data_IF_321077187142
#
_entry.id   IF_321077187142
#
_cell.length_a   1.000
_cell.length_b   1.000
_cell.length_c   1.000
_cell.angle_alpha   90.00
_cell.angle_beta   90.00
_cell.angle_gamma   90.00
#
_symmetry.space_group_name_H-M   'P 1'
#
loop_
_entity.id
_entity.type
_entity.pdbx_description
1 polymer ?
#
# COMPACT_ATOMS: atom_id res chain seq x y z
N UNK A 1 -4.91 9.89 6.98
CA UNK A 1 -4.33 9.83 5.57
C UNK A 1 -5.12 8.09 4.93
N UNK A 2 -4.88 7.36 5.44
CA UNK A 2 -5.14 6.25 4.45
C UNK A 2 -6.62 6.00 4.79
N UNK A 3 -7.36 5.90 5.80
CA UNK A 3 -8.57 6.27 5.93
C UNK A 3 -9.70 7.26 5.22
N UNK A 4 -8.51 8.14 5.45
CA UNK A 4 -9.54 9.15 4.96
C UNK A 4 -9.24 8.89 2.97
N UNK A 5 -8.36 8.55 2.66
CA UNK A 5 -8.44 8.32 0.73
C UNK A 5 -9.12 7.39 1.04
N UNK A 6 -9.64 6.57 1.36
CA UNK A 6 -10.40 4.57 1.53
C UNK A 6 -12.14 5.77 1.56
N UNK A 7 -11.72 6.47 2.27
CA UNK A 7 -13.41 7.46 2.22
C UNK A 7 -13.53 8.21 1.11
N UNK A 8 -12.88 9.44 0.68
CA UNK A 8 -12.77 9.93 -0.01
C UNK A 8 -12.49 9.69 -2.05
N UNK A 9 -12.46 7.67 -1.73
CA UNK A 9 -12.89 7.15 -2.86
C UNK A 9 -13.86 6.27 -2.37
N UNK A 10 -14.80 6.38 -1.52
CA UNK A 10 -15.90 5.54 -1.56
C UNK A 10 -15.78 4.02 -1.06
N UNK A 11 -14.27 3.85 -1.25
CA UNK A 11 -14.08 2.21 -0.75
C UNK A 11 -13.58 1.75 0.73
N UNK A 12 -14.40 0.69 0.96
CA UNK A 12 -13.79 -0.19 2.24
C UNK A 12 -12.60 -0.73 1.71
N UNK A 13 -11.97 -0.83 3.45
CA UNK A 13 -10.55 -1.09 3.29
C UNK A 13 -10.76 -3.53 2.86
N UNK A 14 -11.72 -3.81 2.82
CA UNK A 14 -11.94 -4.77 2.33
C UNK A 14 -11.74 -4.69 0.76
N UNK A 15 -12.60 -4.23 0.09
CA UNK A 15 -12.59 -3.75 -1.23
C UNK A 15 -11.89 -3.51 -1.99
N UNK A 16 -10.58 -3.38 -1.61
CA UNK A 16 -8.75 -3.21 -2.35
C UNK A 16 -7.93 -4.67 -2.05
N UNK A 17 -8.25 -5.25 -3.45
CA UNK A 17 -8.15 -6.57 -4.33
C UNK A 17 -6.08 -6.43 -3.55
N UNK A 18 -5.51 -5.65 -4.07
CA UNK A 18 -3.58 -5.82 -3.85
C UNK A 18 -3.47 -4.34 -3.38
N UNK A 19 -2.31 -4.50 -2.52
CA UNK A 19 -1.68 -3.60 -1.93
C UNK A 19 -0.38 -3.62 -2.56
N UNK A 20 0.04 -2.23 -2.95
CA UNK A 20 1.29 -2.38 -3.36
C UNK A 20 2.26 -0.97 -2.43
N UNK A 21 3.43 -1.46 -2.06
CA UNK A 21 3.82 -0.57 -1.48
C UNK A 21 5.46 0.21 -2.23
N UNK A 22 5.85 1.67 -2.35
CA UNK A 22 6.25 2.32 -2.57
C UNK A 22 7.20 2.98 -2.33
N UNK A 23 8.35 2.91 -2.37
CA UNK A 23 9.28 3.70 -1.77
C UNK A 23 9.98 3.26 -0.60
N UNK A 24 11.20 3.57 -0.49
CA UNK A 24 12.42 3.41 0.57
C UNK A 24 11.76 2.97 2.40
N UNK A 25 11.32 4.09 2.75
CA UNK A 25 10.77 3.47 3.89
C UNK A 25 9.66 2.43 4.00
N UNK A 26 8.92 2.18 3.00
CA UNK A 26 8.21 0.86 2.78
C UNK A 26 8.68 -0.23 3.45
N UNK A 27 9.99 -0.41 3.77
CA UNK A 27 10.92 -1.56 3.99
C UNK A 27 10.74 -2.04 5.67
N UNK A 28 10.44 -0.87 6.31
CA UNK A 28 10.02 -0.66 6.81
C UNK A 28 9.41 -1.76 8.23
N UNK A 29 10.08 -2.60 8.72
CA UNK A 29 8.94 -4.11 9.36
C UNK A 29 7.71 -3.30 9.76
N UNK A 30 7.44 -2.47 10.32
CA UNK A 30 6.57 -1.65 11.19
C UNK A 30 5.42 -1.08 10.09
N UNK A 31 5.47 -0.79 9.10
CA UNK A 31 5.14 -0.21 8.13
C UNK A 31 4.20 -1.33 7.56
N UNK A 32 4.37 -2.25 7.48
CA UNK A 32 4.04 -3.40 6.92
C UNK A 32 2.90 -4.33 7.69
N UNK A 33 3.07 -4.27 8.68
CA UNK A 33 2.24 -4.44 9.84
C UNK A 33 1.20 -3.54 10.16
N UNK A 34 1.33 -2.29 10.18
CA UNK A 34 0.13 -1.20 10.04
C UNK A 34 -0.32 -1.96 8.94
N UNK A 35 -0.01 -1.65 7.54
CA UNK A 35 -0.80 -1.89 6.90
C UNK A 35 -1.13 -3.15 6.32
N UNK A 36 -0.66 -4.52 6.77
CA UNK A 36 -1.55 -5.57 7.10
C UNK A 36 -2.57 -5.64 8.22
N UNK A 37 -2.48 -4.57 9.20
CA UNK A 37 -3.51 -4.51 10.45
C UNK A 37 -4.87 -3.69 9.49
N UNK A 38 -4.84 -3.01 8.53
CA UNK A 38 -6.06 -1.76 8.07
C UNK A 38 -6.55 -2.73 7.29
N UNK A 39 -5.83 -3.64 6.44
CA UNK A 39 -6.34 -4.08 4.90
C UNK A 39 -6.53 -5.39 5.27
N UNK A 40 -5.77 -6.29 6.11
CA UNK A 40 -6.25 -7.78 6.65
C UNK A 40 -5.07 -8.19 5.22
N UNK A 41 -4.63 -8.14 4.06
CA UNK A 41 -4.30 -8.60 3.49
C UNK A 41 -2.43 -7.91 3.34
N UNK A 42 -2.17 -8.97 2.92
CA UNK A 42 -0.09 -8.85 2.19
C UNK A 42 0.09 -8.23 1.44
N UNK A 43 0.69 -7.37 1.96
CA UNK A 43 1.16 -5.99 0.86
C UNK A 43 2.50 -6.82 -0.20
N UNK A 44 2.36 -6.16 -1.80
CA UNK A 44 2.61 -7.35 -2.65
C UNK A 44 4.15 -6.57 -2.66
N UNK A 45 5.31 -7.50 -2.62
CA UNK A 45 6.82 -7.37 -2.80
C UNK A 45 7.21 -7.11 -3.94
N UNK A 46 6.80 -7.96 -5.35
CA UNK A 46 7.30 -8.10 -6.49
C UNK A 46 7.40 -7.14 -7.66
N UNK A 47 7.39 -5.83 -6.97
CA UNK A 47 7.49 -4.48 -7.56
C UNK A 47 8.77 -3.95 -6.91
N UNK A 48 9.35 -3.06 -8.11
CA UNK A 48 10.87 -2.89 -7.05
C UNK A 48 10.35 -0.95 -7.40
N UNK A 49 10.51 -0.28 -5.59
CA UNK A 49 9.99 0.82 -5.26
C UNK A 49 10.77 2.24 -6.11
N UNK A 50 11.90 1.70 -6.86
CA UNK A 50 12.50 2.82 -7.01
C UNK A 50 12.68 3.08 -8.40
N UNK A 51 11.94 1.68 -9.38
CA UNK A 51 11.53 2.03 -11.01
C UNK A 51 10.08 2.08 -11.01
N UNK A 52 9.35 1.81 -10.13
CA UNK A 52 7.57 2.13 -11.12
C UNK A 52 7.98 3.30 -10.67
N UNK A 53 8.04 3.86 -10.35
CA UNK A 53 7.53 5.37 -10.12
C UNK A 53 7.95 5.94 -11.55
N UNK A 54 9.69 5.22 -12.00
CA UNK A 54 10.41 6.29 -13.49
C UNK A 54 9.21 5.31 -14.36
N UNK A 55 8.98 4.03 -14.60
CA UNK A 55 8.19 3.53 -15.53
C UNK A 55 6.97 3.80 -15.46
N UNK A 56 6.30 4.72 -14.44
CA UNK A 56 4.90 4.86 -14.64
C UNK A 56 4.47 6.75 -14.27
N UNK A 57 5.44 7.57 -14.83
CA UNK A 57 5.20 8.86 -15.06
C UNK A 57 5.23 9.03 -16.72
#
# INVERSE_FOLDING_TARGET
PVLRALKDAGFEASDIDEIVLVGGSTRVPKVRELVKSIFGKEPHQGVNPDEVVAVGA
#
